data_IF_349156217219
#
_entry.id   IF_349156217219
#
_cell.length_a   1.000
_cell.length_b   1.000
_cell.length_c   1.000
_cell.angle_alpha   90.00
_cell.angle_beta   90.00
_cell.angle_gamma   90.00
#
_symmetry.space_group_name_H-M   'P 1'
#
loop_
_entity.id
_entity.type
_entity.pdbx_description
1 polymer ?
#
# COMPACT_ATOMS: atom_id res chain seq x y z
N UNK A 1 8.40 -23.67 3.87
CA UNK A 1 9.33 -23.35 3.22
C UNK A 1 10.33 -22.36 3.06
N UNK A 2 11.38 -21.93 2.64
CA UNK A 2 12.34 -21.66 2.51
C UNK A 2 12.35 -20.65 1.49
N UNK A 3 13.31 -19.17 1.64
CA UNK A 3 12.86 -18.20 0.14
C UNK A 3 14.63 -18.11 -0.03
N UNK A 4 15.48 -18.52 -1.02
CA UNK A 4 16.28 -17.91 -1.14
C UNK A 4 16.38 -16.68 -2.13
N UNK A 5 17.67 -15.76 -1.61
CA UNK A 5 17.54 -14.89 -1.90
C UNK A 5 19.25 -14.36 -2.57
N UNK A 6 19.12 -14.22 -3.93
CA UNK A 6 20.31 -14.09 -4.41
C UNK A 6 20.97 -12.43 -4.84
N UNK A 7 21.50 -12.03 -4.28
CA UNK A 7 22.10 -10.80 -4.56
C UNK A 7 23.14 -10.52 -5.81
N UNK A 8 23.15 -9.60 -6.59
CA UNK A 8 24.02 -9.66 -7.75
C UNK A 8 24.60 -8.40 -7.66
N UNK A 9 25.91 -8.25 -8.25
CA UNK A 9 26.57 -7.04 -8.31
C UNK A 9 26.10 -5.54 -8.49
N UNK A 10 25.00 -5.68 -9.11
CA UNK A 10 24.47 -4.48 -10.04
C UNK A 10 23.30 -4.34 -9.14
N UNK A 11 23.43 -5.26 -8.11
CA UNK A 11 22.18 -5.14 -7.09
C UNK A 11 20.84 -5.33 -7.19
N UNK A 12 20.78 -5.76 -8.40
CA UNK A 12 19.36 -6.80 -8.92
C UNK A 12 19.48 -7.77 -7.68
N UNK A 13 18.17 -8.32 -7.28
CA UNK A 13 18.03 -9.32 -6.02
C UNK A 13 16.71 -10.36 -7.27
N UNK A 14 17.21 -11.46 -6.83
CA UNK A 14 16.31 -12.44 -7.26
C UNK A 14 15.66 -13.78 -5.97
N UNK A 15 14.94 -13.56 -5.97
CA UNK A 15 14.09 -14.76 -5.15
C UNK A 15 13.24 -15.74 -5.42
N UNK A 16 13.61 -17.23 -4.89
CA UNK A 16 12.93 -17.94 -5.46
C UNK A 16 12.82 -18.91 -3.60
N UNK A 17 11.06 -19.39 -4.35
CA UNK A 17 10.54 -19.95 -2.94
C UNK A 17 10.59 -22.00 -2.65
N UNK A 18 11.09 -22.67 -1.51
CA UNK A 18 11.22 -23.38 -1.78
C UNK A 18 10.20 -24.10 -0.48
N UNK A 19 9.80 -25.62 -0.26
CA UNK A 19 9.02 -25.70 0.64
C UNK A 19 10.38 -26.76 1.72
N UNK A 20 11.18 -27.92 0.99
CA UNK A 20 12.47 -28.37 1.54
C UNK A 20 13.49 -27.44 1.95
N UNK A 21 13.90 -27.69 3.21
CA UNK A 21 15.33 -26.69 3.26
C UNK A 21 16.66 -27.81 2.85
N UNK A 22 15.96 -28.57 2.45
CA UNK A 22 17.22 -30.00 1.74
C UNK A 22 17.11 -29.38 0.57
N UNK A 23 16.44 -29.07 -0.05
CA UNK A 23 16.73 -28.19 -1.60
C UNK A 23 16.81 -26.93 -1.64
N UNK A 24 16.55 -26.09 -0.71
CA UNK A 24 16.88 -24.65 -0.96
C UNK A 24 18.44 -24.46 -0.32
N UNK A 25 19.11 -25.57 0.58
CA UNK A 25 20.34 -25.85 0.81
C UNK A 25 20.95 -25.92 -0.29
N UNK A 26 20.44 -27.01 -1.09
CA UNK A 26 21.16 -27.61 -2.61
C UNK A 26 21.14 -26.50 -3.67
N UNK A 27 20.04 -26.19 -3.98
CA UNK A 27 19.77 -24.80 -4.90
C UNK A 27 20.89 -23.47 -4.01
N UNK A 28 21.25 -23.37 -2.99
CA UNK A 28 21.90 -21.94 -2.60
C UNK A 28 23.29 -22.34 -3.07
N UNK A 29 24.09 -23.90 -2.87
CA UNK A 29 25.25 -23.93 -3.17
C UNK A 29 25.33 -24.30 -4.59
N UNK A 30 24.52 -24.55 -5.07
CA UNK A 30 24.40 -24.76 -6.85
C UNK A 30 24.54 -23.26 -7.13
N UNK A 31 23.85 -22.35 -6.89
CA UNK A 31 23.71 -20.79 -7.38
C UNK A 31 25.32 -20.06 -7.06
N UNK A 32 25.67 -20.38 -5.92
CA UNK A 32 27.49 -19.88 -5.56
C UNK A 32 28.10 -20.06 -5.97
N UNK A 33 27.99 -21.64 -6.50
CA UNK A 33 29.03 -22.36 -7.49
C UNK A 33 28.95 -22.05 -9.39
N UNK A 34 27.78 -21.77 -9.35
CA UNK A 34 26.84 -22.16 -10.84
C UNK A 34 26.63 -20.24 -11.36
N UNK A 35 26.56 -19.31 -10.19
CA UNK A 35 25.95 -17.93 -10.13
C UNK A 35 24.76 -18.05 -10.55
N UNK A 36 23.94 -17.05 -11.26
CA UNK A 36 22.97 -16.31 -11.52
C UNK A 36 22.93 -15.93 -13.09
N UNK A 37 22.08 -17.11 -13.90
CA UNK A 37 22.14 -16.44 -15.37
C UNK A 37 21.00 -15.55 -15.39
N UNK A 38 20.83 -14.53 -16.20
CA UNK A 38 19.96 -13.56 -16.88
C UNK A 38 20.41 -13.76 -18.49
N UNK A 39 19.21 -14.01 -19.21
CA UNK A 39 18.81 -14.10 -20.09
C UNK A 39 17.78 -12.76 -20.64
N UNK A 40 17.60 -11.92 -21.49
CA UNK A 40 16.74 -10.89 -21.60
C UNK A 40 16.32 -11.64 -22.85
N UNK A 41 14.35 -11.65 -23.14
CA UNK A 41 14.01 -12.37 -24.02
C UNK A 41 13.88 -11.44 -25.03
N UNK A 42 13.18 -10.08 -24.67
CA UNK A 42 12.99 -9.05 -25.46
C UNK A 42 13.51 -7.51 -24.60
N UNK A 43 13.53 -6.74 -25.57
CA UNK A 43 13.70 -5.01 -25.03
C UNK A 43 12.71 -4.44 -25.69
N UNK A 44 12.13 -3.93 -24.80
CA UNK A 44 10.86 -2.50 -25.74
C UNK A 44 11.41 -1.17 -24.91
N UNK A 45 10.86 -0.40 -25.50
CA UNK A 45 10.94 1.23 -25.22
C UNK A 45 8.87 1.39 -24.28
N UNK A 46 9.15 1.96 -23.64
CA UNK A 46 8.15 2.49 -22.24
C UNK A 46 8.03 3.86 -22.17
N UNK A 47 7.44 5.09 -22.40
CA UNK A 47 6.94 6.02 -22.05
C UNK A 47 6.13 5.42 -20.46
N UNK A 48 7.21 6.08 -19.19
CA UNK A 48 6.70 6.14 -18.00
C UNK A 48 6.33 7.00 -17.33
N UNK A 49 4.89 7.08 -17.06
CA UNK A 49 4.44 8.81 -16.08
C UNK A 49 4.68 8.83 -15.05
N UNK A 50 5.37 10.09 -14.43
CA UNK A 50 5.37 10.27 -12.76
C UNK A 50 4.56 9.48 -12.20
N UNK A 51 4.67 9.24 -11.15
CA UNK A 51 3.79 8.83 -9.81
C UNK A 51 2.94 10.43 -9.70
N UNK A 52 1.46 9.97 -9.37
CA UNK A 52 0.29 10.97 -8.93
C UNK A 52 1.13 11.78 -7.57
N UNK A 53 1.15 12.96 -6.65
CA UNK A 53 1.33 14.00 -5.67
C UNK A 53 0.77 12.75 -4.53
N UNK A 54 1.23 12.79 -3.16
CA UNK A 54 0.81 11.61 -2.40
C UNK A 54 -0.66 11.58 -2.01
N UNK A 55 -1.34 10.87 -1.69
CA UNK A 55 -2.07 10.70 -1.12
C UNK A 55 -2.11 10.33 0.75
N UNK A 56 -2.88 10.16 1.51
CA UNK A 56 -2.24 9.67 2.57
C UNK A 56 -1.78 7.65 2.91
N UNK A 57 -2.99 7.17 2.05
CA UNK A 57 -2.37 5.59 1.92
C UNK A 57 -1.08 5.86 1.06
N UNK A 58 -0.45 6.32 0.37
CA UNK A 58 0.19 6.36 -0.72
C UNK A 58 1.61 6.74 -0.04
N UNK A 59 1.31 7.79 1.15
CA UNK A 59 2.57 8.13 1.88
C UNK A 59 2.95 7.49 2.93
N UNK A 60 1.67 7.06 3.83
CA UNK A 60 2.24 5.82 4.97
C UNK A 60 2.67 4.59 3.90
N UNK A 61 2.25 3.69 2.75
CA UNK A 61 3.26 3.12 1.83
C UNK A 61 4.49 3.88 2.23
N UNK A 62 5.14 4.38 1.38
CA UNK A 62 5.97 4.81 1.13
C UNK A 62 6.83 5.11 2.12
N UNK A 63 6.64 5.53 3.20
CA UNK A 63 7.36 6.11 4.62
C UNK A 63 7.11 4.88 5.73
N UNK A 64 6.62 4.12 5.85
CA UNK A 64 6.53 2.68 6.03
C UNK A 64 7.72 1.50 5.43
N UNK A 65 8.00 2.02 4.39
CA UNK A 65 8.29 0.91 3.12
C UNK A 65 9.94 1.39 3.46
N UNK A 66 10.14 2.64 3.47
CA UNK A 66 11.69 2.94 3.51
C UNK A 66 12.33 4.02 4.56
N UNK A 67 11.49 4.51 5.54
CA UNK A 67 12.02 4.31 6.81
C UNK A 67 12.22 3.44 8.11
N UNK A 68 10.55 2.37 7.56
CA UNK A 68 10.53 1.23 8.50
C UNK A 68 9.63 1.95 9.87
N UNK A 69 9.19 2.92 9.85
CA UNK A 69 8.13 3.45 10.96
C UNK A 69 7.07 2.62 11.04
N UNK A 70 6.33 2.86 11.84
CA UNK A 70 4.80 2.43 11.79
C UNK A 70 4.19 3.17 11.20
N UNK A 71 2.90 3.17 10.65
CA UNK A 71 1.83 3.77 10.45
C UNK A 71 1.65 5.43 11.41
N UNK A 72 1.25 4.62 12.46
CA UNK A 72 1.06 5.92 13.60
C UNK A 72 2.28 6.99 13.61
N UNK A 73 3.69 6.41 13.93
CA UNK A 73 4.57 7.11 13.69
C UNK A 73 4.61 8.12 12.28
N UNK A 74 4.57 7.98 11.54
CA UNK A 74 4.74 8.42 9.77
C UNK A 74 3.42 8.97 10.23
N UNK A 75 2.10 9.12 10.43
CA UNK A 75 0.99 10.24 10.82
C UNK A 75 1.45 11.09 11.60
N UNK A 76 1.93 11.00 12.64
CA UNK A 76 2.46 12.07 13.58
C UNK A 76 3.58 12.80 12.92
N UNK A 77 4.59 12.15 12.32
CA UNK A 77 5.37 13.42 11.40
C UNK A 77 4.85 13.89 10.47
N UNK A 78 3.77 13.71 9.90
CA UNK A 78 2.98 14.04 8.88
C UNK A 78 2.50 15.33 9.64
N UNK A 79 1.82 15.23 10.83
CA UNK A 79 0.87 16.12 11.57
C UNK A 79 1.92 17.67 12.15
N UNK A 80 3.48 16.76 12.64
CA UNK A 80 4.15 17.54 13.00
C UNK A 80 4.77 18.38 11.51
N UNK A 81 4.72 18.05 10.46
CA UNK A 81 5.29 18.81 9.31
C UNK A 81 4.04 19.54 8.87
N UNK A 82 2.59 19.32 8.95
CA UNK A 82 1.38 20.51 8.89
C UNK A 82 1.65 21.44 9.39
N UNK A 83 1.34 21.16 10.96
CA UNK A 83 1.86 22.26 12.21
C UNK A 83 2.57 22.81 12.02
N UNK A 84 3.76 22.83 11.77
CA UNK A 84 5.07 23.49 11.03
C UNK A 84 4.95 24.56 9.69
N UNK A 85 3.67 23.98 8.98
CA UNK A 85 3.24 24.58 8.01
C UNK A 85 4.74 24.42 6.67
N UNK A 86 4.85 23.27 6.88
CA UNK A 86 6.08 22.54 5.85
C UNK A 86 4.99 21.83 4.12
N UNK A 87 3.88 21.34 5.16
CA UNK A 87 2.73 20.36 3.88
C UNK A 87 1.35 21.10 4.31
N UNK A 88 1.65 20.75 3.29
CA UNK A 88 -0.65 20.78 3.26
C UNK A 88 -1.23 19.41 4.25
N UNK A 89 -2.63 19.63 4.24
CA UNK A 89 -3.66 18.77 5.33
C UNK A 89 -2.74 17.22 4.68
N UNK A 90 -2.57 15.78 6.13
CA UNK A 90 -2.21 14.84 5.56
C UNK A 90 -3.01 14.09 4.93
N UNK A 91 -4.20 14.43 6.07
CA UNK A 91 -5.53 13.22 6.14
C UNK A 91 -6.25 13.49 4.39
N UNK A 92 -6.19 12.82 3.23
CA UNK A 92 -6.42 13.64 1.93
C UNK A 92 -6.39 12.24 1.33
N UNK A 93 -7.64 11.77 0.74
CA UNK A 93 -7.86 10.77 -0.39
C UNK A 93 -7.92 11.08 -2.24
N UNK A 94 -7.21 12.56 -1.88
CA UNK A 94 -7.20 13.44 -3.27
C UNK A 94 -5.85 13.58 -3.41
N UNK A 95 -5.82 13.33 -5.22
CA UNK A 95 -4.22 13.49 -5.93
C UNK A 95 -4.35 15.16 -6.69
N UNK A 96 -5.37 15.76 -6.03
CA UNK A 96 -5.45 17.16 -6.50
C UNK A 96 -4.43 18.07 -6.09
N UNK A 97 -3.76 18.92 -6.97
CA UNK A 97 -2.90 20.13 -7.21
C UNK A 97 -4.04 21.24 -7.70
N UNK A 98 -3.61 22.10 -6.73
CA UNK A 98 -4.62 23.56 -6.79
C UNK A 98 -3.21 24.30 -7.73
N UNK A 99 -3.73 25.14 -8.13
CA UNK A 99 -3.50 26.40 -9.12
C UNK A 99 -2.06 26.96 -8.12
N UNK A 100 -2.17 27.56 -7.09
CA UNK A 100 -1.07 27.42 -6.04
C UNK A 100 0.19 26.46 -6.00
N UNK A 101 0.19 25.28 -5.69
CA UNK A 101 0.66 24.38 -6.00
C UNK A 101 1.44 24.32 -7.39
N UNK A 102 0.79 24.28 -8.17
CA UNK A 102 1.35 24.62 -9.34
C UNK A 102 2.35 25.43 -9.43
N UNK A 103 1.89 26.75 -9.15
CA UNK A 103 3.08 27.72 -9.20
C UNK A 103 4.15 27.53 -8.41
N UNK A 104 4.32 26.87 -6.95
CA UNK A 104 5.30 26.97 -6.10
C UNK A 104 6.51 25.95 -6.65
N UNK A 105 5.69 24.55 -7.96
CA UNK A 105 6.50 23.38 -8.37
C UNK A 105 7.09 24.37 -9.28
N UNK A 106 6.52 25.51 -10.67
CA UNK A 106 7.49 25.88 -11.11
C UNK A 106 8.12 27.15 -10.76
N UNK A 107 7.99 27.80 -9.83
CA UNK A 107 9.16 28.27 -9.15
C UNK A 107 10.62 27.57 -8.76
N UNK A 108 10.60 26.46 -8.17
CA UNK A 108 11.60 25.19 -7.93
C UNK A 108 12.29 24.62 -9.46
N UNK A 109 10.93 25.06 -10.12
CA UNK A 109 11.71 24.34 -11.66
C UNK A 109 12.33 25.25 -12.71
N UNK A 110 12.23 26.39 -12.36
CA UNK A 110 12.84 27.20 -12.84
C UNK A 110 14.20 27.61 -11.92
N UNK A 111 14.10 27.25 -10.98
CA UNK A 111 15.91 27.73 -10.08
C UNK A 111 16.26 26.59 -10.36
N UNK A 112 15.77 25.39 -10.32
CA UNK A 112 16.56 24.27 -11.19
C UNK A 112 17.10 23.84 -12.01
N UNK A 113 16.58 24.88 -12.91
CA UNK A 113 16.86 24.69 -14.60
C UNK A 113 16.04 23.64 -15.53
N UNK A 114 15.02 22.94 -14.73
CA UNK A 114 13.82 21.77 -15.02
C UNK A 114 12.85 22.54 -15.92
N UNK A 115 12.60 23.67 -16.71
CA UNK A 115 12.07 24.33 -17.31
C UNK A 115 11.35 23.51 -18.47
N UNK A 116 12.94 23.15 -19.33
CA UNK A 116 12.50 21.84 -20.34
C UNK A 116 11.61 21.16 -20.30
N UNK A 117 11.11 20.28 -19.20
CA UNK A 117 10.80 19.11 -18.67
C UNK A 117 9.59 19.36 -18.15
N UNK A 118 9.29 20.77 -17.56
CA UNK A 118 8.11 21.24 -16.48
C UNK A 118 6.63 20.44 -17.65
N UNK A 119 5.78 20.06 -16.75
CA UNK A 119 4.36 19.72 -17.46
C UNK A 119 3.57 19.23 -15.88
N UNK A 120 2.80 20.62 -16.28
CA UNK A 120 2.05 21.37 -14.77
C UNK A 120 0.55 20.41 -14.92
N UNK A 121 0.41 19.69 -14.01
CA UNK A 121 -0.91 19.46 -13.89
C UNK A 121 -1.31 19.13 -12.40
N UNK A 122 -2.89 19.51 -12.59
CA UNK A 122 -3.60 19.55 -11.52
C UNK A 122 -4.03 18.00 -10.82
N UNK A 123 -4.38 17.04 -11.28
CA UNK A 123 -3.77 15.38 -11.05
C UNK A 123 -5.68 15.62 -10.47
N UNK A 124 -5.89 14.77 -11.03
CA UNK A 124 -7.33 14.21 -10.09
C UNK A 124 -8.57 15.17 -10.41
N UNK A 125 -9.76 15.43 -9.99
CA UNK A 125 -11.04 16.17 -9.79
C UNK A 125 -10.83 17.08 -8.72
N UNK A 126 -11.29 18.46 -8.78
CA UNK A 126 -11.29 19.51 -6.88
C UNK A 126 -12.16 19.16 -6.41
N UNK A 127 -11.86 18.69 -5.07
CA UNK A 127 -12.88 18.56 -4.15
C UNK A 127 -12.01 19.69 -2.41
N UNK A 128 -12.67 19.09 -1.72
CA UNK A 128 -12.81 20.12 -0.54
C UNK A 128 -10.79 19.70 -0.30
N UNK A 129 -10.35 18.60 -0.20
CA UNK A 129 -8.83 18.83 0.71
C UNK A 129 -8.26 18.30 -1.13
N UNK A 130 -7.03 18.94 -0.63
CA UNK A 130 -5.44 18.94 -1.93
C UNK A 130 -4.60 17.68 -1.80
N UNK A 131 -4.15 17.48 -2.68
CA UNK A 131 -3.08 16.27 -2.06
C UNK A 131 -2.09 16.54 -0.87
N UNK A 132 -1.20 15.76 -0.38
CA UNK A 132 -0.02 16.32 0.21
C UNK A 132 1.37 16.73 -0.71
N UNK A 133 1.65 17.92 -0.29
CA UNK A 133 2.55 18.46 -0.93
C UNK A 133 3.13 19.42 -0.59
N UNK A 134 4.25 20.21 -0.37
CA UNK A 134 4.94 21.33 0.33
C UNK A 134 4.42 22.51 -0.42
N UNK A 135 3.97 23.53 1.25
CA UNK A 135 3.43 24.71 0.89
C UNK A 135 4.71 25.83 0.49
N UNK A 136 6.03 25.41 0.63
CA UNK A 136 7.15 26.63 -0.10
C UNK A 136 7.47 25.75 -1.08
N UNK A 137 9.01 26.58 -1.74
CA UNK A 137 9.86 25.69 -2.66
C UNK A 137 10.90 25.04 -1.42
N UNK A 138 12.04 24.08 -2.28
CA UNK A 138 12.89 23.01 -1.14
C UNK A 138 14.12 24.18 -0.84
N UNK A 139 13.95 25.31 -1.42
CA UNK A 139 15.46 26.08 -1.71
C UNK A 139 15.28 27.04 -0.57
N UNK A 140 13.64 27.07 -0.32
CA UNK A 140 13.57 28.12 0.76
C UNK A 140 13.46 27.54 2.58
N UNK A 141 13.69 26.25 2.51
CA UNK A 141 13.86 25.41 4.08
C UNK A 141 14.97 25.62 4.50
N UNK A 142 15.37 27.14 4.85
CA UNK A 142 16.52 27.16 5.92
C UNK A 142 16.88 25.46 7.13
N UNK A 143 17.73 25.06 6.88
CA UNK A 143 18.20 23.47 7.13
C UNK A 143 17.85 24.25 9.20
N UNK A 144 18.42 25.60 9.43
CA UNK A 144 17.89 26.14 10.73
C UNK A 144 16.66 26.40 11.53
N UNK A 145 16.44 26.48 10.71
CA UNK A 145 14.78 27.14 10.87
C UNK A 145 13.82 25.60 10.41
N UNK A 146 14.13 24.77 9.66
CA UNK A 146 13.55 23.84 10.05
C UNK A 146 14.01 22.59 11.39
N UNK A 147 14.50 23.00 12.20
CA UNK A 147 15.26 21.84 13.31
C UNK A 147 14.65 23.04 14.59
N UNK A 148 14.87 24.47 14.48
CA UNK A 148 14.10 25.20 15.59
C UNK A 148 13.05 24.62 15.52
N UNK A 149 12.31 24.56 14.87
CA UNK A 149 10.40 23.35 14.92
C UNK A 149 10.63 22.11 15.93
N UNK A 150 11.05 21.74 16.35
CA UNK A 150 11.13 20.43 17.01
C UNK A 150 11.56 19.34 16.19
N UNK A 151 11.67 20.01 14.47
CA UNK A 151 11.58 18.76 13.44
C UNK A 151 12.89 17.89 13.94
N UNK A 152 12.61 16.33 13.65
CA UNK A 152 13.91 15.33 13.51
C UNK A 152 14.24 15.13 12.23
N UNK A 153 15.46 14.88 12.08
CA UNK A 153 16.04 14.34 10.99
C UNK A 153 15.01 12.95 10.27
N UNK A 154 14.26 12.44 11.23
CA UNK A 154 13.17 11.76 10.48
C UNK A 154 11.69 12.71 9.56
N UNK A 155 11.91 14.23 10.10
CA UNK A 155 10.93 14.60 9.65
C UNK A 155 11.36 14.83 8.05
N UNK A 156 12.73 15.36 8.54
CA UNK A 156 13.16 16.07 6.98
C UNK A 156 13.06 14.98 6.12
N UNK A 157 13.46 13.56 6.36
CA UNK A 157 13.08 12.24 5.29
C UNK A 157 12.20 12.48 4.85
N UNK A 158 10.88 12.38 5.70
CA UNK A 158 9.78 12.39 5.20
C UNK A 158 9.13 13.82 4.19
N UNK A 159 9.61 14.41 4.72
CA UNK A 159 9.51 16.08 4.01
C UNK A 159 10.14 16.07 2.59
N UNK A 160 11.26 15.57 2.59
CA UNK A 160 11.73 14.98 1.30
C UNK A 160 11.47 14.09 0.18
N UNK A 161 10.65 12.81 0.75
CA UNK A 161 10.11 12.21 0.18
C UNK A 161 8.72 12.95 -0.53
N UNK A 162 8.22 13.51 -0.11
CA UNK A 162 7.04 14.62 0.13
C UNK A 162 7.49 15.56 -1.16
N UNK A 163 8.37 15.99 -1.48
CA UNK A 163 8.77 16.74 -2.02
C UNK A 163 9.62 16.70 -3.43
N UNK A 164 9.90 15.27 -3.23
CA UNK A 164 10.39 14.80 -4.40
C UNK A 164 8.74 13.86 -5.39
N UNK A 165 8.28 13.69 -4.45
CA UNK A 165 7.40 13.00 -4.76
C UNK A 165 6.31 14.20 -6.08
N UNK A 166 5.92 15.33 -5.22
CA UNK A 166 5.06 16.43 -5.75
C UNK A 166 5.65 17.01 -7.06
N UNK A 167 7.32 17.11 -7.02
CA UNK A 167 8.14 18.08 -7.93
C UNK A 167 8.01 16.87 -8.95
N UNK A 168 8.27 16.00 -9.09
CA UNK A 168 7.97 14.74 -10.20
C UNK A 168 6.82 14.64 -10.74
N UNK A 169 5.75 14.39 -9.86
CA UNK A 169 4.25 14.90 -10.72
C UNK A 169 3.97 16.08 -11.73
N UNK A 170 4.97 17.02 -11.62
CA UNK A 170 4.48 18.69 -12.37
C UNK A 170 5.62 18.11 -13.49
N UNK A 171 6.33 17.12 -13.72
CA UNK A 171 7.15 16.94 -14.56
C UNK A 171 7.07 15.98 -15.59
N UNK A 172 7.78 16.16 -16.88
CA UNK A 172 7.16 15.00 -17.93
C UNK A 172 7.17 13.70 -17.72
N UNK A 173 6.43 12.67 -18.15
CA UNK A 173 7.18 11.40 -18.53
C UNK A 173 8.44 10.96 -18.84
N UNK A 174 8.84 9.81 -18.39
CA UNK A 174 10.43 9.55 -18.89
C UNK A 174 10.38 8.64 -19.49
N UNK A 175 10.99 8.62 -21.01
CA UNK A 175 11.31 7.03 -21.75
C UNK A 175 12.31 6.00 -21.18
N UNK A 176 11.89 4.87 -21.02
CA UNK A 176 12.75 4.00 -20.51
C UNK A 176 12.71 3.04 -21.51
N UNK A 177 13.84 2.18 -21.49
CA UNK A 177 14.03 0.70 -22.30
C UNK A 177 13.84 -0.20 -20.97
N UNK A 178 12.83 -1.18 -21.46
CA UNK A 178 12.64 -1.87 -20.43
C UNK A 178 12.94 -3.40 -21.28
N UNK A 179 13.44 -4.80 -20.48
CA UNK A 179 13.76 -5.64 -20.69
C UNK A 179 12.59 -7.08 -20.01
N UNK A 180 12.28 -7.72 -20.58
CA UNK A 180 11.56 -8.75 -20.34
C UNK A 180 12.94 -10.03 -20.05
N UNK A 181 12.99 -10.67 -18.81
CA UNK A 181 14.15 -11.56 -18.14
C UNK A 181 13.96 -12.68 -17.87
N UNK A 182 14.72 -13.59 -18.05
CA UNK A 182 14.61 -15.06 -17.23
C UNK A 182 16.12 -14.93 -16.00
N UNK A 183 15.82 -14.58 -15.47
CA UNK A 183 16.78 -15.19 -14.21
C UNK A 183 17.04 -16.16 -13.79
N UNK A 184 17.91 -17.46 -13.98
CA UNK A 184 18.26 -18.75 -13.45
C UNK A 184 19.27 -18.91 -12.69
N UNK A 185 18.58 -19.84 -11.61
CA UNK A 185 18.84 -19.97 -10.25
C UNK A 185 19.29 -21.76 -10.09
N UNK A 186 20.40 -22.01 -10.68
CA UNK A 186 20.50 -23.90 -10.13
C UNK A 186 19.65 -24.38 -11.02
N UNK A 187 18.64 -24.13 -12.33
CA UNK A 187 17.71 -24.84 -12.74
C UNK A 187 16.62 -24.33 -12.82
N UNK A 188 16.44 -23.44 -11.75
CA UNK A 188 14.97 -22.88 -11.34
C UNK A 188 15.37 -21.60 -12.11
N UNK A 189 13.73 -21.03 -12.97
CA UNK A 189 13.65 -19.94 -13.52
C UNK A 189 12.70 -18.91 -13.27
N UNK A 190 12.91 -17.51 -12.72
CA UNK A 190 12.07 -16.81 -13.01
C UNK A 190 12.26 -15.19 -13.55
N UNK A 191 10.85 -15.57 -14.15
CA UNK A 191 10.46 -13.78 -15.25
C UNK A 191 10.66 -12.99 -14.30
N UNK A 192 11.04 -11.66 -15.04
CA UNK A 192 10.76 -10.24 -14.28
C UNK A 192 10.93 -9.62 -15.29
N UNK A 193 10.63 -8.34 -15.26
CA UNK A 193 10.38 -7.18 -16.07
C UNK A 193 10.85 -5.73 -15.48
N UNK A 194 12.22 -5.15 -16.24
CA UNK A 194 13.13 -4.65 -15.42
C UNK A 194 13.55 -3.50 -16.15
N UNK A 195 13.75 -2.13 -15.98
CA UNK A 195 14.17 -0.92 -16.34
C UNK A 195 15.30 -1.39 -16.54
N UNK A 196 15.98 -1.27 -17.81
CA UNK A 196 17.25 -1.44 -17.97
C UNK A 196 18.24 0.11 -18.21
N UNK A 197 17.50 0.78 -18.98
CA UNK A 197 18.14 2.24 -19.38
C UNK A 197 17.03 3.17 -19.36
N UNK A 198 17.34 4.64 -18.78
CA UNK A 198 16.69 6.01 -19.44
C UNK A 198 17.16 6.48 -20.69
N UNK A 199 16.21 6.62 -21.31
CA UNK A 199 16.69 6.73 -22.91
C UNK A 199 16.23 8.37 -23.44
N UNK A 200 15.46 9.06 -22.60
CA UNK A 200 14.59 10.27 -22.03
C UNK A 200 14.64 10.46 -21.06
N UNK A 201 15.33 11.97 -20.16
CA UNK A 201 15.15 12.15 -18.94
C UNK A 201 13.45 12.76 -19.23
N UNK A 202 13.06 12.81 -17.86
CA UNK A 202 11.78 13.36 -17.37
C UNK A 202 11.51 13.66 -15.51
N UNK A 203 10.69 13.07 -15.08
CA UNK A 203 10.27 13.29 -13.93
C UNK A 203 11.68 12.09 -13.60
N UNK A 204 12.48 11.78 -13.59
CA UNK A 204 13.90 10.84 -13.24
C UNK A 204 14.44 11.65 -12.89
N UNK A 205 14.86 12.38 -13.79
CA UNK A 205 15.66 13.88 -13.19
C UNK A 205 15.76 13.80 -11.18
N UNK A 206 14.51 14.16 -10.95
CA UNK A 206 14.13 14.51 -9.37
C UNK A 206 13.56 13.16 -8.25
N UNK A 207 12.76 12.11 -9.42
CA UNK A 207 12.44 10.78 -8.58
C UNK A 207 13.50 9.84 -9.20
N UNK A 208 14.55 9.63 -8.11
CA UNK A 208 15.23 8.23 -8.06
C UNK A 208 14.25 6.96 -9.14
N UNK A 209 15.06 6.42 -9.91
CA UNK A 209 14.41 5.37 -10.71
C UNK A 209 15.36 4.43 -10.87
N UNK A 210 15.74 3.14 -10.45
CA UNK A 210 16.69 2.33 -10.43
C UNK A 210 16.59 1.87 -12.00
N UNK A 211 17.48 1.83 -12.44
CA UNK A 211 17.65 0.75 -13.73
C UNK A 211 19.12 -0.48 -13.62
N UNK A 212 19.33 -1.11 -14.30
CA UNK A 212 20.04 -2.51 -14.72
C UNK A 212 20.75 -1.97 -16.10
N UNK A 213 21.32 -0.89 -15.76
CA UNK A 213 22.08 -0.57 -17.63
C UNK A 213 23.43 -1.35 -17.70
N UNK A 214 23.89 -2.46 -16.83
CA UNK A 214 25.15 -3.74 -17.27
C UNK A 214 24.36 -4.77 -18.23
N UNK A 215 22.87 -4.63 -17.92
CA UNK A 215 21.77 -5.44 -19.11
C UNK A 215 21.74 -5.66 -20.13
N UNK A 216 21.84 -3.83 -20.57
CA UNK A 216 20.95 -3.29 -21.73
C UNK A 216 21.81 -3.30 -22.79
N UNK A 217 21.03 -4.02 -24.05
CA UNK A 217 22.30 -4.52 -25.07
C UNK A 217 22.96 -6.03 -24.94
N UNK A 218 22.59 -6.72 -23.78
CA UNK A 218 23.08 -8.24 -23.44
C UNK A 218 21.96 -9.40 -23.93
N UNK A 219 22.66 -10.45 -24.78
CA UNK A 219 21.54 -10.76 -24.44
C UNK A 219 21.42 -12.50 -23.12
N UNK A 220 23.01 -12.65 -22.91
CA UNK A 220 22.93 -13.51 -21.73
C UNK A 220 24.31 -12.98 -21.09
N UNK A 221 24.00 -12.75 -19.42
CA UNK A 221 25.22 -12.55 -18.43
C UNK A 221 25.13 -13.09 -17.38
N UNK A 222 25.63 -13.60 -17.10
CA UNK A 222 26.20 -14.25 -15.54
C UNK A 222 26.87 -13.42 -14.63
N UNK A 223 26.21 -13.59 -13.60
CA UNK A 223 26.88 -12.72 -12.27
C UNK A 223 26.96 -14.09 -11.43
N UNK A 224 28.04 -13.81 -10.58
CA UNK A 224 28.58 -14.10 -9.25
C UNK A 224 27.84 -13.25 -8.40
N UNK A 225 27.08 -14.10 -7.56
CA UNK A 225 26.01 -13.47 -6.48
C UNK A 225 27.07 -12.72 -5.58
N UNK A 226 26.56 -11.81 -5.22
CA UNK A 226 27.57 -11.22 -3.77
C UNK A 226 26.96 -11.75 -2.57
N UNK A 227 26.27 -12.66 -2.27
CA UNK A 227 25.37 -12.91 -1.20
C UNK A 227 24.46 -14.01 -1.73
N UNK A 228 24.10 -14.94 -1.11
CA UNK A 228 23.42 -15.99 -1.57
C UNK A 228 22.31 -16.49 0.44
N UNK A 229 21.26 -15.80 0.03
CA UNK A 229 20.44 -16.18 1.75
C UNK A 229 19.87 -17.06 1.62
N UNK A 230 19.66 -18.00 2.44
CA UNK A 230 18.38 -18.69 2.47
C UNK A 230 17.59 -18.62 4.21
N UNK A 231 16.56 -18.26 3.95
CA UNK A 231 15.64 -17.76 5.51
C UNK A 231 14.49 -18.68 5.38
N UNK A 232 14.22 -19.00 6.36
CA UNK A 232 12.44 -19.94 6.61
C UNK A 232 12.01 -18.53 6.44
N UNK A 233 10.82 -19.19 5.71
CA UNK A 233 10.08 -17.94 5.11
C UNK A 233 8.40 -18.92 4.72
N UNK A 234 7.22 -18.07 4.85
CA UNK A 234 5.96 -18.72 4.32
C UNK A 234 5.75 -18.20 3.08
N UNK A 235 4.99 -19.67 2.49
CA UNK A 235 4.76 -19.38 0.59
C UNK A 235 3.98 -17.82 0.61
N UNK A 236 2.98 -17.74 1.35
CA UNK A 236 2.71 -15.87 1.22
C UNK A 236 2.95 -15.33 2.42
N UNK A 237 3.87 -14.31 1.80
CA UNK A 237 4.45 -13.77 2.87
C UNK A 237 3.16 -12.93 3.81
N UNK A 238 3.62 -12.73 5.02
CA UNK A 238 2.85 -11.70 5.89
C UNK A 238 2.62 -9.91 5.44
N UNK A 239 1.66 -9.80 5.63
CA UNK A 239 1.14 -8.42 4.93
C UNK A 239 2.00 -7.16 6.10
N UNK A 240 2.93 -6.01 5.36
CA UNK A 240 3.08 -5.03 6.04
C UNK A 240 1.96 -4.18 6.70
N UNK A 241 2.07 -3.46 7.52
CA UNK A 241 1.08 -2.10 7.93
C UNK A 241 0.77 -1.44 6.67
N UNK A 242 2.04 -1.30 5.66
CA UNK A 242 1.29 -0.32 4.69
C UNK A 242 0.58 -1.01 3.72
N UNK A 243 0.93 -2.30 3.21
CA UNK A 243 0.11 -3.29 2.78
C UNK A 243 -1.61 -3.32 3.23
N UNK A 244 -1.13 -3.28 4.43
CA UNK A 244 -2.86 -3.62 4.77
C UNK A 244 -3.50 -1.94 4.46
N UNK A 245 -3.05 -1.05 4.84
CA UNK A 245 -3.27 0.40 4.31
C UNK A 245 -3.87 0.39 3.18
N UNK A 246 -3.02 -0.40 1.91
CA UNK A 246 -3.55 0.04 0.45
C UNK A 246 -4.42 -1.20 0.33
N UNK A 247 -4.49 -2.56 1.15
CA UNK A 247 -5.95 -3.07 0.91
C UNK A 247 -7.47 -2.33 1.32
N UNK A 248 -7.20 -1.84 2.64
CA UNK A 248 -8.39 -1.12 3.55
C UNK A 248 -8.87 -0.14 2.19
N UNK A 249 -7.68 1.18 1.50
CA UNK A 249 -8.60 1.54 0.64
C UNK A 249 -8.77 1.05 -0.65
N UNK A 250 -8.48 0.08 -1.57
CA UNK A 250 -8.98 -0.91 -2.57
C UNK A 250 -10.03 -1.02 -1.93
N UNK A 251 -10.58 -1.73 -0.95
CA UNK A 251 -11.52 -2.49 -0.74
C UNK A 251 -12.97 -1.64 -0.04
N UNK A 252 -11.91 -0.43 -0.09
CA UNK A 252 -13.46 0.81 0.72
C UNK A 252 -13.85 0.75 1.74
N UNK A 253 -12.59 0.11 3.00
CA UNK A 253 -12.57 0.36 4.50
C UNK A 253 -12.12 0.98 4.79
N UNK A 254 -12.61 1.71 5.35
CA UNK A 254 -11.75 3.06 6.31
C UNK A 254 -11.49 4.42 5.37
N UNK A 255 -10.60 5.32 6.02
CA UNK A 255 -10.64 6.50 5.41
C UNK A 255 -9.15 6.87 5.93
N UNK A 256 -8.77 8.32 5.63
CA UNK A 256 -7.35 9.04 5.78
C UNK A 256 -7.14 8.58 7.27
N UNK A 257 -8.00 9.63 7.95
CA UNK A 257 -8.26 9.87 8.94
C UNK A 257 -8.03 8.46 10.18
N UNK A 258 -8.40 7.32 9.70
CA UNK A 258 -8.94 6.15 10.51
C UNK A 258 -7.64 4.89 10.03
N UNK A 259 -6.78 4.78 8.97
CA UNK A 259 -6.23 3.81 8.60
C UNK A 259 -5.54 3.52 10.00
N UNK A 260 -4.48 4.76 9.82
CA UNK A 260 -2.98 4.47 11.48
C UNK A 260 -3.66 3.83 12.39
N UNK A 261 -5.22 4.49 13.05
CA UNK A 261 -6.00 4.33 14.01
C UNK A 261 -6.38 2.95 14.09
N UNK A 262 -6.99 2.60 13.13
CA UNK A 262 -6.85 0.85 13.03
C UNK A 262 -6.27 0.10 13.23
N UNK A 263 -4.78 -0.08 12.58
CA UNK A 263 -3.93 -0.54 13.21
C UNK A 263 -3.33 -0.51 14.23
N UNK A 264 -3.01 0.74 15.00
CA UNK A 264 -2.98 1.73 16.54
C UNK A 264 -4.12 0.41 17.20
N UNK A 265 -5.47 0.31 17.52
CA UNK A 265 -6.13 -0.25 17.96
C UNK A 265 -6.08 -1.49 18.05
N UNK A 266 -5.62 -2.26 16.80
CA UNK A 266 -5.36 -4.00 16.72
C UNK A 266 -4.29 -4.26 17.88
N UNK A 267 -3.56 -3.30 17.28
CA UNK A 267 -1.61 -3.59 18.24
C UNK A 267 -2.49 -3.09 19.77
N UNK A 268 -2.92 -2.61 19.89
CA UNK A 268 -3.27 -1.78 21.59
C UNK A 268 -3.75 -2.88 22.42
N UNK A 269 -4.89 -3.73 21.85
CA UNK A 269 -5.81 -4.74 21.75
C UNK A 269 -4.75 -6.13 21.91
N UNK A 270 -3.71 -6.27 21.46
CA UNK A 270 -3.09 -7.59 21.30
C UNK A 270 -3.40 -8.61 20.52
N UNK A 271 -4.09 -8.22 19.24
CA UNK A 271 -4.51 -8.89 18.32
C UNK A 271 -3.76 -9.58 17.39
N UNK A 272 -3.52 -8.18 16.92
CA UNK A 272 -1.76 -8.08 15.99
C UNK A 272 -0.26 -7.88 16.60
N UNK A 273 0.60 -7.92 16.45
CA UNK A 273 1.74 -7.55 16.74
C UNK A 273 3.20 -6.87 15.45
N UNK A 274 3.15 -6.03 15.74
CA UNK A 274 4.69 -5.60 14.89
C UNK A 274 5.47 -6.17 14.87
N UNK A 275 6.39 -6.69 13.81
CA UNK A 275 7.71 -6.65 13.73
C UNK A 275 8.60 -5.64 13.60
N UNK A 276 9.81 -6.14 14.44
CA UNK A 276 10.50 -4.84 14.77
C UNK A 276 11.12 -4.47 13.15
N UNK A 277 11.58 -5.40 12.45
CA UNK A 277 12.09 -5.11 11.30
C UNK A 277 11.75 -4.55 10.05
N UNK A 278 10.99 -5.31 9.61
CA UNK A 278 10.05 -4.87 8.24
C UNK A 278 8.38 -4.81 8.53
N UNK A 279 7.96 -4.21 9.81
CA UNK A 279 6.35 -3.91 10.25
C UNK A 279 5.53 -4.61 9.72
N UNK A 280 5.58 -6.06 9.24
CA UNK A 280 4.73 -7.40 9.24
C UNK A 280 3.72 -7.11 10.23
N UNK A 281 2.56 -7.19 10.35
CA UNK A 281 1.54 -7.46 10.83
C UNK A 281 1.24 -8.89 11.39
N UNK A 282 1.58 -9.41 12.21
CA UNK A 282 1.25 -10.71 12.95
C UNK A 282 -0.11 -11.11 13.82
N UNK A 283 -1.12 -11.91 12.88
CA UNK A 283 -1.96 -12.21 13.90
C UNK A 283 -1.40 -13.06 15.66
N UNK A 284 -1.86 -12.67 16.51
CA UNK A 284 -1.49 -13.54 17.33
C UNK A 284 -2.57 -14.47 18.08
N UNK A 285 -2.34 -15.30 18.88
CA UNK A 285 -3.83 -16.58 18.82
C UNK A 285 -5.12 -15.77 19.43
N UNK A 286 -4.95 -15.09 20.48
CA UNK A 286 -5.69 -14.04 20.67
C UNK A 286 -6.75 -13.45 19.50
N UNK A 287 -5.68 -12.59 19.23
CA UNK A 287 -6.72 -11.95 17.61
C UNK A 287 -7.63 -13.24 17.01
N UNK A 288 -6.67 -14.63 16.22
CA UNK A 288 -7.34 -15.34 15.78
C UNK A 288 -8.30 -16.12 16.21
N UNK A 289 -8.54 -16.15 17.41
CA UNK A 289 -9.62 -16.96 18.19
C UNK A 289 -10.64 -16.31 18.56
N UNK A 290 -10.97 -14.32 18.71
CA UNK A 290 -11.85 -13.39 18.60
C UNK A 290 -11.92 -13.31 17.31
N UNK A 291 -11.29 -13.12 16.41
CA UNK A 291 -11.99 -12.92 14.86
C UNK A 291 -13.15 -14.05 14.45
N UNK A 292 -12.39 -15.42 14.52
CA UNK A 292 -13.32 -16.94 15.00
C UNK A 292 -14.94 -16.66 15.64
N UNK A 293 -14.10 -16.15 16.75
CA UNK A 293 -15.71 -16.10 17.57
C UNK A 293 -16.59 -15.03 16.98
N UNK A 294 -16.20 -14.06 16.54
CA UNK A 294 -17.10 -12.56 16.06
C UNK A 294 -17.85 -13.63 14.71
N UNK A 295 -17.20 -14.05 13.52
CA UNK A 295 -17.12 -14.67 12.47
C UNK A 295 -18.25 -15.51 12.56
N UNK A 296 -18.52 -16.21 13.82
CA UNK A 296 -19.31 -17.81 13.71
C UNK A 296 -20.61 -17.32 14.06
N UNK A 297 -20.44 -16.04 15.21
CA UNK A 297 -21.95 -15.24 15.82
C UNK A 297 -22.50 -14.30 14.61
N UNK A 298 -21.62 -13.32 14.10
CA UNK A 298 -21.71 -11.95 13.81
C UNK A 298 -21.28 -12.00 12.16
N UNK A 299 -21.37 -12.87 11.56
CA UNK A 299 -20.14 -13.20 10.26
C UNK A 299 -20.84 -12.14 8.98
N UNK A 300 -22.24 -11.75 9.24
CA UNK A 300 -22.37 -10.62 8.28
C UNK A 300 -22.33 -9.00 8.82
N UNK A 301 -21.88 -8.45 9.73
CA UNK A 301 -21.39 -7.54 10.39
C UNK A 301 -19.72 -7.26 10.41
N UNK A 302 -19.26 -8.65 10.04
CA UNK A 302 -17.64 -8.57 10.04
C UNK A 302 -17.28 -8.82 8.58
N UNK A 303 -18.46 -8.50 7.61
CA UNK A 303 -17.74 -8.72 6.24
C UNK A 303 -17.18 -7.38 5.90
N UNK A 304 -16.20 -7.78 4.51
CA UNK A 304 -16.19 -6.33 4.15
C UNK A 304 -16.98 -5.63 3.38
N UNK A 305 -17.92 -5.99 2.92
CA UNK A 305 -19.19 -5.68 2.05
C UNK A 305 -19.83 -5.04 2.52
N UNK A 306 -20.33 -5.03 4.02
CA UNK A 306 -21.08 -4.80 5.45
C UNK A 306 -20.52 -3.26 5.76
N UNK A 307 -18.91 -3.49 5.60
CA UNK A 307 -17.79 -2.44 6.35
C UNK A 307 -18.46 -1.27 5.39
N UNK A 308 -18.16 -1.57 4.07
CA UNK A 308 -18.13 -0.49 2.80
C UNK A 308 -19.28 -0.01 3.21
N UNK A 309 -20.46 -1.06 3.09
CA UNK A 309 -21.77 -0.36 3.36
C UNK A 309 -22.18 0.42 3.89
N UNK A 310 -21.46 0.51 5.42
CA UNK A 310 -21.42 1.76 6.49
C UNK A 310 -20.66 2.66 5.79
N UNK A 311 -19.69 2.68 5.33
CA UNK A 311 -18.79 4.26 4.90
C UNK A 311 -19.99 4.40 3.79
N UNK A 312 -20.17 3.89 2.97
CA UNK A 312 -21.31 4.44 2.09
C UNK A 312 -22.87 4.58 2.80
N UNK A 313 -23.25 4.74 3.68
CA UNK A 313 -24.21 5.35 3.96
C UNK A 313 -23.51 6.73 4.75
N UNK A 314 -22.57 6.78 5.65
CA UNK A 314 -21.76 7.51 6.15
C UNK A 314 -21.62 8.70 5.16
N UNK A 315 -21.02 8.54 3.94
CA UNK A 315 -20.81 9.57 3.07
C UNK A 315 -22.53 9.89 2.20
N UNK A 316 -23.07 9.01 2.39
CA UNK A 316 -24.69 9.72 1.42
C UNK A 316 -24.78 11.01 2.81
N UNK A 317 -24.68 10.25 4.05
CA UNK A 317 -25.37 11.73 5.19
C UNK A 317 -24.36 12.70 4.78
N UNK A 318 -22.84 12.92 5.01
CA UNK A 318 -21.68 13.50 4.54
C UNK A 318 -22.02 14.21 3.69
N UNK A 319 -22.29 13.84 2.52
CA UNK A 319 -23.39 14.30 1.09
C UNK A 319 -24.79 15.01 0.97
N UNK A 320 -25.51 15.03 1.92
CA UNK A 320 -26.59 15.64 2.31
C UNK A 320 -27.88 14.49 1.27
N UNK A 321 -27.43 13.58 0.87
CA UNK A 321 -28.01 12.41 0.06
C UNK A 321 -29.06 11.31 0.59
N UNK A 322 -28.77 11.02 2.37
CA UNK A 322 -29.29 10.37 3.50
C UNK A 322 -29.75 11.21 4.64
N UNK A 323 -30.74 11.29 4.91
CA UNK A 323 -30.78 12.01 6.70
C UNK A 323 -30.09 10.66 7.92
N UNK A 324 -29.74 11.45 8.51
CA UNK A 324 -29.25 10.90 9.87
C UNK A 324 -29.56 10.01 10.60
N UNK A 325 -31.33 10.20 10.51
CA UNK A 325 -32.12 9.51 10.85
C UNK A 325 -32.36 8.59 10.02
N UNK A 326 -32.71 8.26 9.16
CA UNK A 326 -32.47 7.08 7.93
C UNK A 326 -31.66 6.20 7.79
N UNK A 327 -30.70 6.88 8.01
CA UNK A 327 -28.79 6.15 8.16
C UNK A 327 -28.66 5.34 9.45
N UNK A 328 -29.68 5.54 10.49
CA UNK A 328 -29.88 4.81 12.30
C UNK A 328 -30.71 4.19 11.90
N UNK A 329 -31.79 4.24 11.19
CA UNK A 329 -32.80 3.33 10.81
C UNK A 329 -32.55 2.08 10.30
N UNK A 330 -31.86 1.94 8.95
CA UNK A 330 -31.08 1.20 8.52
C UNK A 330 -30.22 0.30 9.54
N UNK A 331 -29.24 0.85 10.30
CA UNK A 331 -28.27 0.50 10.80
C UNK A 331 -28.79 -0.70 12.14
N UNK A 332 -29.69 0.24 12.28
CA UNK A 332 -30.81 -0.72 13.81
C UNK A 332 -31.56 -1.77 13.31
N UNK A 333 -32.20 -1.84 11.92
CA UNK A 333 -32.62 -2.74 11.44
C UNK A 333 -31.69 -4.05 11.16
N UNK A 334 -30.84 -4.18 10.63
CA UNK A 334 -29.71 -4.83 10.48
C UNK A 334 -29.69 -5.58 11.67
N UNK A 335 -28.93 -4.94 12.66
CA UNK A 335 -28.94 -5.39 14.14
C UNK A 335 -30.20 -6.35 14.51
N UNK A 336 -31.73 -5.47 14.85
CA UNK A 336 -32.52 -6.22 14.68
C UNK A 336 -32.67 -7.55 13.96
N UNK A 337 -32.41 -7.68 12.91
CA UNK A 337 -32.61 -8.97 12.19
C UNK A 337 -31.18 -9.85 12.61
N UNK A 338 -30.15 -9.25 12.62
CA UNK A 338 -29.41 -10.66 13.49
C UNK A 338 -29.69 -11.05 15.00
N UNK A 339 -30.31 -10.17 15.73
CA UNK A 339 -30.88 -10.78 16.95
C UNK A 339 -31.66 -11.68 16.88
N UNK A 340 -32.97 -11.07 16.20
CA UNK A 340 -33.94 -12.31 15.63
C UNK A 340 -33.47 -13.48 14.95
N UNK A 341 -33.02 -13.05 14.22
CA UNK A 341 -32.09 -14.74 13.38
C UNK A 341 -31.63 -15.67 14.26
N UNK A 342 -30.78 -14.90 15.15
CA UNK A 342 -30.44 -15.89 16.51
C UNK A 342 -30.76 -16.42 17.45
N UNK A 343 -31.89 -15.81 18.00
CA UNK A 343 -32.96 -16.05 18.59
C UNK A 343 -33.63 -17.54 18.35
N UNK A 344 -33.80 -17.23 16.56
CA UNK A 344 -34.64 -18.38 15.80
C UNK A 344 -33.88 -19.41 16.01
N UNK A 345 -32.07 -19.41 15.55
CA UNK A 345 -31.18 -20.14 15.38
C UNK A 345 -31.25 -21.02 17.38
N UNK A 346 -31.13 -20.43 18.15
CA UNK A 346 -31.08 -20.87 19.40
C UNK A 346 -32.02 -21.24 19.77
N UNK A 347 -33.83 -21.04 19.61
CA UNK A 347 -34.78 -22.38 19.53
C UNK A 347 -34.79 -23.17 18.72
N UNK A 348 -34.49 -23.02 17.50
CA UNK A 348 -33.80 -24.61 16.89
C UNK A 348 -32.92 -25.52 17.42
N UNK A 349 -31.73 -24.83 18.03
CA UNK A 349 -31.09 -25.76 18.42
C UNK A 349 -31.14 -26.53 20.06
N UNK A 350 -32.36 -25.92 20.62
CA UNK A 350 -33.18 -25.87 21.93
C UNK A 350 -34.21 -26.67 21.46
N UNK A 351 -34.66 -26.90 19.90
CA UNK A 351 -35.63 -27.65 19.94
C UNK A 351 -35.36 -29.14 19.17
N UNK A 352 -34.37 -29.52 18.62
CA UNK A 352 -33.71 -30.36 17.90
C UNK A 352 -33.96 -31.38 18.39
N UNK A 353 -35.13 -31.84 18.93
CA UNK A 353 -36.00 -33.17 19.21
C UNK A 353 -37.22 -32.96 18.23
N UNK A 354 -37.45 -32.19 17.80
CA UNK A 354 -38.90 -32.48 17.28
C UNK A 354 -38.82 -32.43 15.61
N UNK A 355 -39.68 -33.48 15.67
CA UNK A 355 -39.66 -34.79 14.37
C UNK A 355 -39.21 -33.01 12.98
N UNK A 356 -38.62 -33.49 12.05
CA UNK A 356 -38.88 -32.86 10.53
C UNK A 356 -40.56 -33.07 9.99
N UNK A 357 -41.14 -31.75 10.10
CA UNK A 357 -42.56 -31.48 9.57
C UNK A 357 -42.18 -31.81 7.78
N UNK A 358 -42.23 -32.30 7.26
CA UNK A 358 -42.32 -33.08 5.66
C UNK A 358 -43.31 -32.14 5.36
N UNK A 359 -42.75 -31.25 4.67
CA UNK A 359 -43.18 -30.43 3.03
C UNK A 359 -45.03 -30.93 3.44
N UNK A 360 -45.98 -29.22 3.94
CA UNK A 360 -46.76 -28.79 3.95
C UNK A 360 -46.80 -27.86 2.97
N UNK A 361 -47.21 -28.20 1.60
CA UNK A 361 -47.57 -27.99 -0.34
C UNK A 361 -47.86 -26.40 -0.01
N UNK A 362 -47.02 -25.62 -0.59
CA UNK A 362 -47.85 -24.24 -1.60
C UNK A 362 -49.04 -24.79 -2.11
N UNK A 363 -50.16 -24.81 -1.65
CA UNK A 363 -51.89 -24.42 -2.07
C UNK A 363 -52.35 -23.19 -1.75
N UNK A 364 -52.25 -22.20 -2.75
CA UNK A 364 -53.21 -21.24 -3.14
C UNK A 364 -53.91 -19.93 -2.36
N UNK A 365 -53.78 -19.61 -3.06
CA UNK A 365 -54.86 -18.44 -3.36
C UNK A 365 -54.68 -17.14 -2.26
N UNK A 366 -53.96 -16.03 -2.98
CA UNK A 366 -53.74 -14.43 -2.93
C UNK A 366 -55.20 -14.09 -4.06
N UNK A 367 -56.20 -13.93 -3.10
CA UNK A 367 -57.22 -12.83 -4.04
C UNK A 367 -57.66 -11.48 -2.65
N UNK A 368 -57.83 -10.54 -3.81
CA UNK A 368 -57.75 -9.02 -3.07
C UNK A 368 -56.95 -8.56 -2.64
#
# INVERSE_FOLDING_TARGET
GYLIKAYLPNGLRIDYFLESREDALKLRDEVIESGVTIRILETFEKEVNPPPPYTTDTLLTDVVRELRVSPTQAMRIAQDLFESGHITYHRTDSTHVSGLGIEIAREYVEGSGLTEIFNPRTWGGEGTHECIRPTKPADSIDEDEFFMSNLTYLHKRVYQMIFRRFIASQLKPSRMLYGRVEAYLGGKRVELELPLKILKEGFTKVYFTRTYEDLAGTEVVRYVPTKVDVIKASKTPLLTSAEIVRMMRERGIGRPSTYAKAIENNLRHGYVILSKKRQYLIPTKTGIEVLKYIQERCGVLTSVEFTRYLESLIEGVRAGRVSLKTALTYLLSEVVVLRTSREVLKIRAEHSEMPVVEDLALQEEIKY
#
